data_IF_681333889131
#
_entry.id   IF_681333889131
#
_cell.length_a   1.000
_cell.length_b   1.000
_cell.length_c   1.000
_cell.angle_alpha   90.00
_cell.angle_beta   90.00
_cell.angle_gamma   90.00
#
_symmetry.space_group_name_H-M   'P 1'
#
loop_
_entity.id
_entity.type
_entity.pdbx_description
1 polymer ?
#
# COMPACT_ATOMS: atom_id res chain seq x y z
N UNK A 1 -10.76 14.05 -11.98
CA UNK A 1 -10.21 14.76 -13.07
C UNK A 1 -10.98 15.92 -13.59
N UNK A 2 -10.08 17.01 -14.54
CA UNK A 2 -10.70 17.78 -15.18
C UNK A 2 -10.51 18.33 -15.96
N UNK A 3 -11.07 18.85 -17.08
CA UNK A 3 -10.63 19.12 -18.43
C UNK A 3 -11.24 20.49 -19.00
N UNK A 4 -10.50 20.55 -20.51
CA UNK A 4 -11.18 21.76 -21.05
C UNK A 4 -12.57 21.55 -21.03
N UNK A 5 -13.35 23.40 -21.76
CA UNK A 5 -14.75 23.08 -21.88
C UNK A 5 -15.28 22.48 -22.86
N UNK A 6 -14.41 21.93 -23.61
CA UNK A 6 -14.44 21.04 -25.07
C UNK A 6 -13.64 20.08 -25.30
N UNK A 7 -13.55 19.06 -25.58
CA UNK A 7 -12.66 18.23 -25.75
C UNK A 7 -12.48 16.89 -26.75
N UNK A 8 -14.08 17.39 -27.78
CA UNK A 8 -14.65 16.67 -29.01
C UNK A 8 -12.96 16.25 -29.56
N UNK A 9 -12.31 17.15 -30.09
CA UNK A 9 -11.32 17.01 -31.05
C UNK A 9 -10.05 15.88 -30.27
N UNK A 10 -9.97 16.33 -28.78
CA UNK A 10 -8.77 15.12 -27.97
C UNK A 10 -9.41 14.32 -28.29
N UNK A 11 -10.48 13.98 -28.11
CA UNK A 11 -11.21 12.41 -27.96
C UNK A 11 -10.73 11.71 -29.38
N UNK A 12 -11.59 12.48 -30.33
CA UNK A 12 -11.38 12.12 -31.56
C UNK A 12 -9.83 11.99 -31.89
N UNK A 13 -8.91 12.61 -31.77
CA UNK A 13 -7.31 12.36 -31.89
C UNK A 13 -7.25 11.09 -31.27
N UNK A 14 -7.32 10.61 -29.76
CA UNK A 14 -6.89 10.07 -28.91
C UNK A 14 -7.60 8.27 -29.31
N UNK A 15 -8.53 8.50 -29.89
CA UNK A 15 -9.47 7.19 -31.03
C UNK A 15 -8.92 7.18 -31.94
N UNK A 16 -8.52 7.83 -32.56
CA UNK A 16 -7.49 7.18 -33.58
C UNK A 16 -6.22 7.21 -33.11
N UNK A 17 -5.18 7.31 -32.63
CA UNK A 17 -3.73 7.28 -31.92
C UNK A 17 -4.17 5.57 -31.10
N UNK A 18 -5.35 5.18 -30.78
CA UNK A 18 -5.19 4.50 -29.88
C UNK A 18 -5.31 3.01 -31.19
N UNK A 19 -5.98 2.85 -32.28
CA UNK A 19 -5.98 2.06 -33.50
C UNK A 19 -4.57 1.54 -33.64
N UNK A 20 -3.48 2.73 -33.49
CA UNK A 20 -1.95 2.67 -34.28
C UNK A 20 -0.92 2.34 -32.83
N UNK A 21 -1.48 2.16 -31.54
CA UNK A 21 -0.96 1.87 -30.75
C UNK A 21 -0.32 0.50 -30.62
N UNK A 22 1.62 0.79 -30.52
CA UNK A 22 2.29 -0.41 -30.15
C UNK A 22 2.10 -1.38 -28.87
N UNK A 23 2.69 -2.68 -28.95
CA UNK A 23 2.68 -3.66 -27.97
C UNK A 23 3.40 -3.04 -26.79
N UNK A 24 2.56 -2.81 -25.63
CA UNK A 24 3.34 -2.17 -24.44
C UNK A 24 3.24 -4.00 -23.74
N UNK A 25 4.30 -4.52 -23.73
CA UNK A 25 4.72 -5.74 -22.92
C UNK A 25 5.17 -5.40 -21.46
N UNK A 26 4.80 -6.40 -20.94
CA UNK A 26 5.69 -6.75 -19.52
C UNK A 26 6.93 -7.46 -19.46
N UNK A 27 8.02 -6.60 -20.44
CA UNK A 27 8.92 -7.34 -20.42
C UNK A 27 10.40 -6.83 -19.70
N UNK A 28 9.88 -6.09 -18.44
CA UNK A 28 11.09 -6.15 -16.99
C UNK A 28 10.19 -7.14 -16.29
N UNK A 29 11.14 -7.86 -15.27
CA UNK A 29 11.23 -8.57 -13.78
C UNK A 29 11.74 -7.90 -13.14
N UNK A 30 11.19 -7.82 -12.08
CA UNK A 30 11.69 -7.01 -10.61
C UNK A 30 11.81 -8.05 -9.76
N UNK A 31 12.92 -8.44 -9.05
CA UNK A 31 13.39 -9.20 -7.72
C UNK A 31 13.23 -8.11 -6.80
N UNK A 32 12.09 -8.36 -5.84
CA UNK A 32 12.39 -7.74 -4.48
C UNK A 32 12.69 -8.92 -3.53
N UNK A 33 13.78 -8.44 -2.55
CA UNK A 33 14.10 -9.91 -1.52
C UNK A 33 13.90 -8.91 -0.61
N UNK A 34 13.16 -9.14 0.92
CA UNK A 34 13.09 -9.05 1.89
C UNK A 34 13.30 -10.04 2.89
N UNK A 35 13.59 -9.59 3.77
CA UNK A 35 13.66 -10.28 5.27
C UNK A 35 13.23 -11.55 5.27
N UNK A 36 11.80 -11.72 4.29
CA UNK A 36 10.61 -13.12 5.02
C UNK A 36 10.67 -13.70 3.60
N UNK A 37 11.51 -13.64 2.89
CA UNK A 37 11.96 -13.94 1.38
C UNK A 37 11.80 -13.29 0.02
N UNK A 38 11.95 -13.58 -1.21
CA UNK A 38 11.73 -13.05 -2.40
C UNK A 38 10.58 -13.15 -3.27
N UNK A 39 10.04 -11.77 -3.48
CA UNK A 39 9.11 -12.13 -4.85
C UNK A 39 9.23 -11.49 -6.18
N UNK A 40 9.34 -12.11 -7.23
CA UNK A 40 9.46 -11.38 -8.85
C UNK A 40 8.08 -11.19 -9.48
N UNK A 41 8.27 -10.41 -10.15
CA UNK A 41 6.97 -9.79 -10.82
C UNK A 41 7.29 -9.00 -12.05
N UNK A 42 6.30 -9.43 -12.84
CA UNK A 42 6.66 -8.70 -14.44
C UNK A 42 6.20 -7.34 -14.49
N UNK A 43 6.65 -6.35 -14.98
CA UNK A 43 6.20 -4.96 -14.97
C UNK A 43 6.52 -4.09 -16.75
N UNK A 44 5.42 -3.47 -17.26
CA UNK A 44 6.22 -3.49 -18.37
C UNK A 44 6.41 -1.63 -17.67
N UNK A 45 7.86 -1.34 -18.40
CA UNK A 45 8.34 0.02 -17.72
C UNK A 45 7.50 1.44 -18.35
N UNK A 46 7.88 2.42 -17.96
CA UNK A 46 7.57 3.78 -18.44
C UNK A 46 7.88 3.86 -19.53
N UNK A 47 9.20 3.97 -19.98
CA UNK A 47 9.90 3.39 -21.63
C UNK A 47 9.42 3.05 -22.34
N UNK A 48 8.88 1.34 -22.33
CA UNK A 48 7.89 1.10 -22.81
C UNK A 48 7.03 1.05 -23.21
N UNK A 49 6.20 1.95 -22.35
CA UNK A 49 4.68 2.34 -22.39
C UNK A 49 4.69 3.79 -23.50
N UNK A 50 6.06 4.32 -23.06
CA UNK A 50 6.07 5.96 -24.08
C UNK A 50 6.45 5.26 -25.54
N UNK A 51 7.29 4.29 -25.80
CA UNK A 51 7.66 3.64 -27.11
C UNK A 51 6.53 3.33 -27.69
N UNK A 52 5.81 2.52 -27.20
CA UNK A 52 4.44 1.80 -27.96
C UNK A 52 3.60 2.74 -28.23
N UNK A 53 3.37 4.04 -27.13
CA UNK A 53 2.64 5.54 -27.56
C UNK A 53 2.65 6.56 -28.24
N UNK A 54 4.00 6.81 -27.62
CA UNK A 54 4.10 7.94 -28.13
C UNK A 54 4.24 8.64 -29.73
N UNK A 55 4.91 7.67 -30.92
CA UNK A 55 4.57 7.72 -32.60
C UNK A 55 3.02 8.44 -32.49
N UNK A 56 2.62 7.31 -32.57
CA UNK A 56 0.86 7.45 -32.37
C UNK A 56 0.06 8.90 -31.93
N UNK A 57 0.22 8.81 -30.92
CA UNK A 57 -0.19 10.16 -30.04
C UNK A 57 0.66 11.10 -30.89
N UNK A 58 1.71 11.18 -31.16
CA UNK A 58 2.27 12.35 -31.99
C UNK A 58 1.76 12.62 -33.25
N UNK A 59 1.38 11.95 -34.27
CA UNK A 59 1.11 11.30 -35.47
C UNK A 59 -0.73 12.54 -35.25
N UNK A 60 -1.55 12.30 -34.08
CA UNK A 60 -2.69 12.71 -34.12
C UNK A 60 -2.65 13.75 -32.93
N UNK A 61 -1.00 14.56 -32.97
CA UNK A 61 -1.35 15.86 -32.23
C UNK A 61 -1.07 15.50 -30.81
N UNK A 62 -1.24 14.48 -29.71
CA UNK A 62 -1.78 14.35 -28.68
C UNK A 62 0.04 13.96 -28.16
N UNK A 63 -0.22 14.60 -26.89
CA UNK A 63 1.23 14.49 -25.60
C UNK A 63 0.73 13.98 -24.52
N UNK A 64 1.75 13.83 -23.76
CA UNK A 64 1.12 13.36 -22.22
C UNK A 64 2.09 14.84 -21.36
N UNK A 65 1.89 15.09 -20.38
CA UNK A 65 3.02 15.92 -19.24
C UNK A 65 2.78 15.86 -18.44
N UNK A 66 3.56 15.53 -17.61
CA UNK A 66 3.36 15.01 -15.86
C UNK A 66 4.28 15.64 -14.93
N UNK A 67 4.22 15.93 -14.06
CA UNK A 67 5.38 17.24 -12.98
C UNK A 67 4.94 16.80 -11.41
N UNK A 68 5.29 16.49 -10.61
CA UNK A 68 5.30 16.28 -9.48
C UNK A 68 4.90 17.54 -8.77
N UNK A 69 3.89 17.99 -8.18
CA UNK A 69 3.70 19.44 -7.39
C UNK A 69 3.29 19.63 -5.82
N UNK A 70 3.95 20.42 -5.07
CA UNK A 70 2.82 20.84 -3.99
C UNK A 70 1.85 21.31 -4.24
N UNK A 71 0.66 20.95 -3.62
CA UNK A 71 -0.83 22.30 -3.77
C UNK A 71 -1.30 21.75 -2.55
N UNK A 72 -1.51 22.83 -1.91
CA UNK A 72 -1.99 22.49 -0.21
C UNK A 72 -1.25 21.65 0.59
N UNK A 73 -0.20 21.85 0.53
CA UNK A 73 0.27 20.60 1.78
C UNK A 73 0.00 19.03 1.23
N UNK A 74 -0.26 18.99 0.06
CA UNK A 74 -0.27 17.24 -0.49
C UNK A 74 0.48 17.79 -1.87
N UNK A 75 1.27 16.43 -1.59
CA UNK A 75 2.50 16.30 -2.74
C UNK A 75 1.79 15.40 -3.68
N UNK A 76 1.60 15.22 -4.93
CA UNK A 76 0.58 14.94 -5.73
C UNK A 76 1.55 14.50 -7.30
N UNK A 77 1.38 13.98 -8.14
CA UNK A 77 1.67 13.96 -9.72
C UNK A 77 0.45 14.63 -10.46
N UNK A 78 1.07 15.57 -11.29
CA UNK A 78 -0.11 16.37 -12.58
C UNK A 78 -0.15 15.02 -13.30
N UNK A 79 -0.65 14.83 -14.28
CA UNK A 79 -1.12 14.14 -15.46
C UNK A 79 -1.99 14.61 -16.47
N UNK A 80 -0.96 15.54 -17.41
CA UNK A 80 -2.42 16.54 -18.72
C UNK A 80 -2.57 15.44 -19.99
N UNK A 81 -3.13 14.83 -20.41
CA UNK A 81 -3.31 14.84 -21.93
C UNK A 81 -4.00 15.86 -22.71
N UNK A 82 -2.82 16.06 -23.56
CA UNK A 82 -3.17 17.85 -24.13
C UNK A 82 -3.01 17.14 -25.69
N UNK A 83 -4.14 18.16 -26.66
CA UNK A 83 -4.37 18.00 -28.07
C UNK A 83 -3.55 19.19 -28.22
N UNK A 84 -3.55 19.04 -30.06
CA UNK A 84 -2.82 20.51 -30.79
C UNK A 84 -3.67 21.75 -30.61
N UNK A 85 -5.19 21.42 -30.31
CA UNK A 85 -6.46 22.57 -30.69
C UNK A 85 -6.28 22.88 -29.16
N UNK A 86 -6.06 22.96 -28.12
CA UNK A 86 -5.96 23.23 -27.16
C UNK A 86 -6.54 22.64 -26.15
N UNK A 87 -7.33 21.76 -26.43
CA UNK A 87 -7.74 20.62 -25.66
C UNK A 87 -7.22 19.82 -24.72
N UNK A 88 -7.67 19.48 -23.58
CA UNK A 88 -7.16 19.02 -22.87
C UNK A 88 -7.95 18.26 -21.63
N UNK A 89 -7.20 17.07 -20.65
CA UNK A 89 -7.62 16.45 -19.63
C UNK A 89 -6.75 16.46 -18.75
N UNK A 90 -6.73 16.56 -17.53
CA UNK A 90 -6.16 16.09 -16.44
C UNK A 90 -6.54 15.48 -15.21
N UNK A 91 -5.57 14.89 -14.66
CA UNK A 91 -6.04 13.82 -13.75
C UNK A 91 -4.67 14.10 -12.29
N UNK A 92 -4.92 13.99 -11.35
CA UNK A 92 -4.02 14.10 -10.15
C UNK A 92 -4.11 12.62 -9.46
N UNK A 93 -2.95 12.49 -9.12
CA UNK A 93 -2.65 11.10 -8.45
C UNK A 93 -1.70 11.40 -7.02
N UNK A 94 -2.52 11.25 -5.70
CA UNK A 94 -1.31 11.70 -4.52
C UNK A 94 -0.58 11.08 -4.37
N UNK A 95 0.97 11.57 -3.90
CA UNK A 95 2.07 10.92 -4.03
C UNK A 95 3.06 10.96 -1.96
N UNK A 96 3.16 10.11 -1.71
CA UNK A 96 3.73 10.18 -0.37
C UNK A 96 5.06 11.05 -0.86
N UNK A 97 5.21 11.07 0.55
CA UNK A 97 6.98 12.18 0.44
C UNK A 97 7.75 11.22 0.86
N UNK A 98 8.92 10.87 0.77
CA UNK A 98 9.96 10.28 1.16
C UNK A 98 11.00 11.28 1.47
N UNK A 99 11.99 10.57 2.42
CA UNK A 99 13.12 11.21 2.80
C UNK A 99 14.04 10.96 1.88
N UNK A 100 14.40 9.53 1.56
CA UNK A 100 15.87 9.74 0.84
C UNK A 100 14.84 9.56 -0.67
N UNK A 101 15.78 10.62 -1.68
CA UNK A 101 15.49 10.78 -2.62
C UNK A 101 14.80 9.61 -3.89
N UNK A 102 15.94 8.66 -3.65
CA UNK A 102 16.06 7.81 -4.35
C UNK A 102 14.58 6.63 -4.23
N UNK A 103 13.91 6.89 -2.99
CA UNK A 103 13.15 6.24 -2.76
C UNK A 103 11.71 6.93 -3.45
N UNK A 104 12.03 8.76 -3.27
CA UNK A 104 10.61 9.34 -4.00
C UNK A 104 11.08 9.08 -5.43
N UNK A 105 11.97 8.98 -6.04
CA UNK A 105 12.19 9.23 -7.70
C UNK A 105 11.37 7.64 -8.01
N UNK A 106 12.08 6.30 -7.45
CA UNK A 106 11.09 5.58 -7.60
C UNK A 106 9.27 5.36 -7.52
N UNK A 107 8.88 5.83 -6.22
CA UNK A 107 7.91 6.38 -6.38
C UNK A 107 6.64 7.28 -7.09
N UNK A 108 7.78 8.51 -7.73
CA UNK A 108 7.43 9.10 -8.88
C UNK A 108 7.74 8.69 -10.17
N UNK A 109 8.02 7.67 -10.39
CA UNK A 109 8.46 6.72 -12.01
C UNK A 109 7.32 5.79 -11.77
N UNK A 110 7.03 5.23 -11.02
CA UNK A 110 6.14 4.08 -10.74
C UNK A 110 4.27 5.09 -11.03
N UNK A 111 4.31 6.30 -10.42
CA UNK A 111 3.21 6.62 -10.32
C UNK A 111 3.01 7.42 -12.35
N UNK A 112 4.17 7.96 -12.53
CA UNK A 112 3.93 8.17 -13.97
C UNK A 112 3.73 7.64 -14.70
N UNK A 113 4.00 5.87 -14.78
CA UNK A 113 3.27 4.89 -15.83
C UNK A 113 1.78 4.44 -15.53
N UNK A 114 1.37 4.23 -14.30
CA UNK A 114 0.24 3.99 -13.96
C UNK A 114 -0.82 5.58 -14.51
N UNK A 115 -0.23 6.34 -13.99
CA UNK A 115 -1.06 7.46 -14.62
C UNK A 115 -1.32 8.22 -16.16
N UNK A 116 -0.19 7.41 -16.77
CA UNK A 116 -0.32 7.65 -17.95
C UNK A 116 -0.91 6.73 -19.16
N UNK A 117 -0.90 5.39 -18.07
CA UNK A 117 -1.49 4.01 -18.76
C UNK A 117 -2.94 4.44 -18.30
N UNK A 118 -3.43 5.12 -17.19
CA UNK A 118 -4.57 5.04 -16.92
C UNK A 118 -5.46 6.37 -17.89
N UNK A 119 -4.62 7.55 -18.13
CA UNK A 119 -5.48 8.51 -18.92
C UNK A 119 -5.63 7.68 -20.63
N UNK A 120 -4.56 6.78 -21.25
CA UNK A 120 -4.44 6.30 -22.08
C UNK A 120 -5.42 4.90 -22.36
N UNK A 121 -6.14 4.70 -21.00
CA UNK A 121 -6.68 3.43 -21.50
C UNK A 121 -5.94 2.05 -21.66
N UNK A 122 -4.86 2.00 -20.76
CA UNK A 122 -3.88 0.68 -21.36
C UNK A 122 -3.65 0.10 -19.53
N UNK A 123 -3.88 -1.32 -19.75
CA UNK A 123 -3.84 -1.74 -18.53
C UNK A 123 -1.82 -2.01 -18.17
N UNK A 124 -1.71 -1.42 -17.46
CA UNK A 124 -0.14 -1.72 -16.94
C UNK A 124 0.01 -2.64 -16.31
N UNK A 125 -0.98 -3.72 -15.82
CA UNK A 125 -0.91 -4.54 -15.01
C UNK A 125 -1.68 -5.61 -15.64
N UNK A 126 -1.11 -6.86 -15.41
CA UNK A 126 -2.07 -8.56 -15.51
C UNK A 126 -2.55 -8.58 -14.41
N UNK A 127 -4.47 -8.15 -14.58
CA UNK A 127 -5.30 -8.77 -13.42
C UNK A 127 -5.09 -10.01 -12.93
N UNK A 128 -4.09 -10.18 -11.94
CA UNK A 128 -3.66 -11.50 -11.43
C UNK A 128 -4.80 -11.92 -10.37
N UNK A 129 -6.03 -11.20 -10.41
CA UNK A 129 -6.52 -11.14 -8.69
C UNK A 129 -6.99 -12.97 -8.74
N UNK A 130 -6.71 -13.53 -9.62
CA UNK A 130 -7.48 -15.07 -9.92
C UNK A 130 -5.99 -15.96 -8.73
N UNK A 131 -4.79 -15.73 -9.62
CA UNK A 131 -4.03 -16.18 -9.02
C UNK A 131 -3.53 -15.41 -7.43
N UNK A 132 -3.34 -14.21 -7.20
CA UNK A 132 -3.27 -13.58 -5.85
C UNK A 132 -4.61 -14.08 -4.68
N UNK A 133 -5.13 -14.53 -5.38
CA UNK A 133 -6.50 -15.01 -4.38
C UNK A 133 -5.77 -16.68 -3.86
N UNK A 134 -5.30 -17.17 -5.00
CA UNK A 134 -4.85 -18.45 -4.45
C UNK A 134 -3.65 -18.58 -4.22
N UNK A 135 -2.73 -17.95 -4.17
CA UNK A 135 -1.24 -17.65 -3.38
C UNK A 135 -1.78 -16.78 -1.96
N UNK A 136 -2.19 -17.06 -1.51
CA UNK A 136 -2.31 -17.04 -0.03
C UNK A 136 -1.40 -15.80 0.13
N UNK A 137 -1.66 -14.21 0.20
CA UNK A 137 -1.19 -13.39 1.21
C UNK A 137 -1.05 -13.54 2.80
N UNK A 138 0.28 -13.46 3.42
CA UNK A 138 -0.13 -13.97 4.64
C UNK A 138 -0.68 -12.74 5.28
N UNK A 139 -2.12 -12.64 5.20
CA UNK A 139 -2.69 -11.69 6.50
C UNK A 139 -2.14 -11.08 7.03
N UNK A 140 -1.53 -9.79 7.77
CA UNK A 140 -0.52 -9.82 8.49
C UNK A 140 -0.77 -10.22 9.38
N UNK A 141 0.15 -11.38 10.36
CA UNK A 141 -0.25 -12.19 11.13
C UNK A 141 -1.03 -11.59 12.12
N UNK A 142 -2.00 -12.19 12.74
CA UNK A 142 -3.02 -11.21 13.78
C UNK A 142 -1.77 -11.63 15.07
N UNK A 143 -1.39 -10.80 16.37
CA UNK A 143 -0.76 -11.41 17.21
C UNK A 143 -1.86 -12.71 17.54
N UNK A 144 -1.05 -13.85 18.06
CA UNK A 144 -1.55 -15.10 18.06
C UNK A 144 -2.39 -14.82 19.10
N UNK A 145 -3.26 -15.55 18.94
CA UNK A 145 -4.94 -15.36 19.79
C UNK A 145 -4.50 -16.14 21.36
N UNK A 146 -5.07 -15.75 22.40
CA UNK A 146 -4.94 -16.41 23.64
C UNK A 146 -5.66 -17.96 23.47
N UNK A 147 -5.21 -18.89 24.60
CA UNK A 147 -5.75 -19.96 24.25
C UNK A 147 -7.28 -19.54 24.83
N UNK A 148 -8.20 -20.40 24.82
CA UNK A 148 -10.06 -20.40 25.15
C UNK A 148 -9.50 -20.21 26.84
N UNK A 149 -10.47 -19.42 27.03
CA UNK A 149 -10.82 -19.17 28.81
C UNK A 149 -9.49 -18.06 29.32
N UNK A 150 -8.78 -17.79 28.66
CA UNK A 150 -7.80 -16.78 29.07
C UNK A 150 -8.38 -15.31 29.59
N UNK A 151 -9.35 -14.70 28.90
CA UNK A 151 -9.76 -13.67 29.42
C UNK A 151 -10.28 -13.70 30.79
N UNK A 152 -11.01 -15.07 31.09
CA UNK A 152 -11.71 -15.04 32.36
C UNK A 152 -10.58 -15.18 33.09
N UNK A 153 -9.55 -15.78 32.92
CA UNK A 153 -8.28 -16.05 33.66
C UNK A 153 -7.75 -14.44 34.20
N UNK A 154 -8.16 -13.38 33.27
CA UNK A 154 -7.31 -12.36 33.45
C UNK A 154 -8.13 -11.59 34.57
N UNK A 155 -9.47 -11.82 34.16
CA UNK A 155 -10.03 -11.18 35.29
C UNK A 155 -9.78 -11.86 36.80
N UNK A 156 -9.59 -12.77 36.98
CA UNK A 156 -9.17 -13.64 38.44
C UNK A 156 -7.64 -13.08 38.69
N UNK A 157 -7.21 -12.88 37.26
CA UNK A 157 -5.66 -12.62 37.99
C UNK A 157 -6.30 -11.05 38.33
N UNK A 158 -6.72 -9.77 37.95
CA UNK A 158 -6.87 -8.87 38.06
C UNK A 158 -7.72 -8.82 39.44
N UNK A 159 -8.58 -9.48 39.72
CA UNK A 159 -9.38 -9.65 41.46
C UNK A 159 -7.96 -10.62 42.13
N UNK A 160 -7.01 -10.96 41.78
CA UNK A 160 -6.14 -11.33 42.84
C UNK A 160 -5.31 -10.28 43.24
N UNK A 161 -4.86 -9.44 41.83
CA UNK A 161 -3.92 -8.24 42.33
C UNK A 161 -4.44 -7.16 43.41
N UNK A 162 -5.55 -7.36 43.38
CA UNK A 162 -6.72 -6.71 44.94
C UNK A 162 -6.22 -7.38 46.05
N UNK A 163 -5.72 -8.44 46.38
CA UNK A 163 -4.79 -9.16 47.37
C UNK A 163 -3.96 -9.15 47.85
N UNK A 164 -2.97 -8.36 47.14
CA UNK A 164 -1.52 -8.00 47.30
C UNK A 164 -0.93 -8.96 45.90
N UNK A 165 0.50 -8.34 45.75
CA UNK A 165 1.75 -9.16 45.31
C UNK A 165 1.43 -10.87 45.82
N UNK A 166 1.58 -10.74 46.76
CA UNK A 166 1.96 -12.70 47.39
C UNK A 166 0.04 -12.98 46.51
N UNK A 167 -1.26 -12.77 46.86
CA UNK A 167 -2.12 -13.28 46.04
C UNK A 167 -2.07 -13.25 44.77
N UNK A 168 -1.42 -12.24 43.93
CA UNK A 168 -1.37 -12.18 42.42
C UNK A 168 -0.51 -13.44 42.35
N UNK A 169 1.12 -13.66 43.29
CA UNK A 169 2.10 -14.65 42.80
C UNK A 169 1.71 -15.56 42.28
N UNK A 170 0.48 -16.24 43.31
CA UNK A 170 0.13 -17.71 43.90
C UNK A 170 -1.02 -17.84 42.69
N UNK A 171 -2.21 -16.67 42.16
CA UNK A 171 -3.12 -16.61 41.56
C UNK A 171 -2.25 -17.13 39.63
N UNK A 172 -1.06 -16.12 39.63
CA UNK A 172 -0.19 -16.51 38.44
C UNK A 172 -0.02 -17.95 37.89
N UNK A 173 1.42 -18.20 39.56
CA UNK A 173 1.85 -19.58 39.00
C UNK A 173 0.95 -20.96 39.24
N UNK A 174 0.11 -21.06 39.47
CA UNK A 174 -1.15 -22.05 39.39
C UNK A 174 -2.23 -22.27 38.69
N UNK A 175 -1.95 -21.05 37.58
CA UNK A 175 -2.53 -21.33 36.31
C UNK A 175 -2.03 -22.45 35.22
N UNK A 176 -2.66 -22.66 34.03
CA UNK A 176 -1.68 -22.75 32.58
C UNK A 176 -0.81 -22.50 32.23
N UNK A 177 0.15 -23.28 31.87
CA UNK A 177 1.47 -22.97 31.36
C UNK A 177 1.12 -22.47 30.33
N UNK A 178 0.52 -22.16 29.30
CA UNK A 178 0.29 -21.75 28.14
C UNK A 178 -0.72 -20.22 27.89
N UNK A 179 -1.33 -19.93 29.44
CA UNK A 179 -2.02 -18.86 29.50
C UNK A 179 -0.71 -17.74 30.07
N UNK A 180 0.24 -18.19 30.97
CA UNK A 180 1.68 -17.23 31.94
C UNK A 180 2.47 -17.36 30.21
N UNK A 181 2.45 -18.40 29.85
CA UNK A 181 3.17 -18.09 27.95
C UNK A 181 2.91 -17.06 27.27
N UNK A 182 1.57 -16.76 26.57
CA UNK A 182 0.72 -15.90 26.38
C UNK A 182 1.02 -14.57 26.75
N UNK A 183 0.63 -14.24 28.35
CA UNK A 183 0.93 -13.28 28.59
C UNK A 183 1.96 -12.61 29.35
N UNK A 184 3.09 -12.85 29.18
CA UNK A 184 4.56 -13.07 29.38
C UNK A 184 5.12 -12.42 28.26
N UNK A 185 5.00 -13.06 27.00
CA UNK A 185 5.57 -12.75 25.59
C UNK A 185 4.64 -12.00 24.65
N UNK A 186 3.27 -12.22 25.40
CA UNK A 186 2.78 -11.05 24.11
C UNK A 186 1.42 -10.49 24.23
N UNK A 187 1.14 -10.40 26.16
CA UNK A 187 0.36 -9.47 26.41
C UNK A 187 1.64 -8.76 27.75
N UNK A 188 2.47 -8.18 27.25
CA UNK A 188 3.57 -7.50 28.10
C UNK A 188 3.20 -6.29 29.20
N UNK A 189 2.08 -5.45 28.38
CA UNK A 189 1.38 -4.12 29.11
C UNK A 189 0.72 -3.97 29.94
N UNK A 190 -0.25 -5.63 29.89
CA UNK A 190 -0.99 -5.63 30.85
C UNK A 190 -0.49 -6.08 31.75
N UNK A 191 0.79 -7.27 31.68
CA UNK A 191 1.22 -8.00 33.07
C UNK A 191 1.95 -6.98 33.54
N UNK A 192 2.44 -5.92 33.25
CA UNK A 192 3.35 -4.78 34.10
C UNK A 192 2.71 -4.36 34.47
N UNK A 193 1.53 -3.68 34.10
CA UNK A 193 -0.10 -2.82 34.64
C UNK A 193 -0.62 -3.56 36.06
N UNK A 194 -0.67 -5.16 35.90
CA UNK A 194 -1.07 -5.34 36.82
C UNK A 194 -0.22 -5.87 37.83
N UNK A 195 1.29 -5.92 38.03
CA UNK A 195 2.03 -6.30 38.76
C UNK A 195 2.28 -4.64 39.50
N UNK A 196 1.92 -3.71 38.95
CA UNK A 196 2.12 -1.95 39.26
C UNK A 196 0.85 -2.03 40.12
N UNK A 197 -0.39 -2.68 40.20
CA UNK A 197 -1.47 -2.39 41.04
C UNK A 197 -1.57 -3.03 42.25
N UNK A 198 -0.68 -4.57 41.95
CA UNK A 198 -0.75 -5.37 43.34
C UNK A 198 0.22 -4.92 44.23
N UNK A 199 1.18 -4.01 43.71
CA UNK A 199 2.22 -3.48 44.43
C UNK A 199 1.93 -2.50 45.32
N UNK A 200 0.72 -1.82 45.00
CA UNK A 200 0.16 -0.82 45.75
C UNK A 200 -0.64 -1.02 46.95
N UNK A 201 -1.39 -2.47 47.18
CA UNK A 201 -2.12 -3.03 47.95
C UNK A 201 -1.27 -2.70 49.51
N UNK A 202 -0.07 -2.79 49.58
CA UNK A 202 0.72 -2.74 50.97
C UNK A 202 1.87 -1.92 50.94
N UNK A 203 2.07 -0.93 50.67
CA UNK A 203 2.46 0.27 50.32
C UNK A 203 1.46 1.54 51.21
#
# INVERSE_FOLDING_TARGET
>A
MTHSPMIDELVTALVDARKAFGVFGKAHTAKVASQKGSYEYKYGDLADLFAATTPALSQHGLTISQWPVMDDGRFQLVTLLLHKSGQWMRGEYPLAMYERPQDQGSALTYAKRYCAASVLGIAAEVDDDGAAAQQGTPKPAMPPQPAAGYEGWVLDLEAAAEGGVEALRDAFKNSKAEYRDYRTRHDVARHEALKAKAAKVGA
#
